data_IF_735671794144
#
_entry.id   IF_735671794144
#
_cell.length_a   1.000
_cell.length_b   1.000
_cell.length_c   1.000
_cell.angle_alpha   90.00
_cell.angle_beta   90.00
_cell.angle_gamma   90.00
#
_symmetry.space_group_name_H-M   'P 1'
#
loop_
_entity.id
_entity.type
_entity.pdbx_description
1 polymer ?
#
# COMPACT_ATOMS: atom_id res chain seq x y z
N UNK A 1 77.00 40.94 -1.05
CA UNK A 1 76.08 39.61 -1.72
C UNK A 1 76.20 38.47 -0.29
N UNK A 2 75.58 38.29 -0.11
CA UNK A 2 74.07 37.35 -0.19
C UNK A 2 74.31 36.01 0.10
N UNK A 3 73.64 35.26 0.82
CA UNK A 3 72.43 34.93 1.32
C UNK A 3 72.33 34.34 2.72
N UNK A 4 71.15 35.10 3.27
CA UNK A 4 71.02 34.21 4.74
C UNK A 4 69.53 33.70 4.24
N UNK A 5 69.46 32.10 4.61
CA UNK A 5 68.41 31.23 4.09
C UNK A 5 67.51 31.64 5.31
N UNK A 6 66.50 31.76 5.19
CA UNK A 6 65.33 31.55 5.70
C UNK A 6 63.97 30.50 5.70
N UNK A 7 64.06 29.67 6.43
CA UNK A 7 63.13 28.63 6.31
C UNK A 7 61.52 29.26 7.00
N UNK A 8 61.07 29.08 5.72
CA UNK A 8 59.78 29.49 5.64
C UNK A 8 58.89 27.79 6.23
N UNK A 9 58.35 28.11 7.18
CA UNK A 9 57.34 27.48 7.44
C UNK A 9 55.98 28.08 6.77
N UNK A 10 55.09 27.38 5.77
CA UNK A 10 53.97 27.45 5.64
C UNK A 10 53.06 26.52 6.40
N UNK A 11 52.47 27.34 7.59
CA UNK A 11 51.35 26.24 7.91
C UNK A 11 50.37 26.67 7.24
N UNK A 12 49.74 25.70 6.40
CA UNK A 12 48.36 25.81 5.85
C UNK A 12 47.28 25.67 6.79
N UNK A 13 46.89 26.15 7.23
CA UNK A 13 45.46 26.64 8.28
C UNK A 13 44.57 25.99 7.15
N UNK A 14 44.08 24.94 6.61
CA UNK A 14 42.58 25.02 6.38
C UNK A 14 41.53 25.07 7.01
N UNK A 15 41.20 26.82 6.74
CA UNK A 15 39.74 27.88 7.05
C UNK A 15 38.77 26.59 6.45
N UNK A 16 38.48 25.37 7.03
CA UNK A 16 37.06 24.96 6.71
C UNK A 16 35.98 25.96 7.16
N UNK A 17 35.70 27.09 6.35
CA UNK A 17 34.50 28.03 6.32
C UNK A 17 33.06 26.64 6.55
N UNK A 18 32.44 26.74 7.37
CA UNK A 18 31.39 26.03 7.60
C UNK A 18 30.46 26.72 6.38
N UNK A 19 30.42 26.03 5.05
CA UNK A 19 29.12 26.89 4.02
C UNK A 19 28.03 27.33 5.57
N UNK A 20 27.79 28.78 5.71
CA UNK A 20 26.85 28.90 6.24
C UNK A 20 25.36 28.83 5.27
N UNK A 21 25.16 27.48 6.11
CA UNK A 21 23.38 27.78 5.44
C UNK A 21 22.74 28.84 5.53
N UNK A 22 22.91 29.63 4.30
CA UNK A 22 22.14 30.83 3.81
C UNK A 22 20.54 30.33 3.82
N UNK A 23 19.66 30.45 4.98
CA UNK A 23 17.95 29.79 4.91
C UNK A 23 17.69 31.17 3.99
N UNK A 24 17.94 30.87 2.84
CA UNK A 24 17.43 31.99 1.84
C UNK A 24 16.96 31.43 0.49
N UNK A 25 15.94 30.91 0.56
CA UNK A 25 14.76 31.41 -0.66
C UNK A 25 15.21 31.10 -2.10
N UNK A 26 15.81 30.41 -2.65
CA UNK A 26 15.50 29.54 -3.83
C UNK A 26 14.19 28.76 -4.33
N UNK A 27 12.92 29.32 -4.81
CA UNK A 27 11.94 28.56 -5.09
C UNK A 27 12.85 28.39 -6.12
N UNK A 28 13.35 26.93 -6.06
CA UNK A 28 13.89 26.42 -7.25
C UNK A 28 14.66 24.82 -6.34
N UNK A 29 14.14 23.79 -7.17
CA UNK A 29 14.57 22.56 -6.52
C UNK A 29 16.03 22.17 -7.02
N UNK A 30 16.19 21.50 -5.73
CA UNK A 30 18.13 20.85 -5.92
C UNK A 30 18.45 20.17 -6.67
N UNK A 31 19.50 20.43 -7.90
CA UNK A 31 19.95 19.48 -9.11
C UNK A 31 20.23 18.30 -8.63
N UNK A 32 20.40 18.06 -7.53
CA UNK A 32 20.87 16.32 -6.78
C UNK A 32 19.54 15.74 -6.98
N UNK A 33 18.50 16.47 -6.75
CA UNK A 33 16.66 15.75 -6.76
C UNK A 33 16.79 15.28 -8.49
N UNK A 34 17.38 15.71 -9.91
CA UNK A 34 17.29 15.25 -10.90
C UNK A 34 18.15 14.71 -11.58
N UNK A 35 19.53 14.64 -10.77
CA UNK A 35 20.61 14.04 -11.45
C UNK A 35 20.15 12.36 -10.47
N UNK A 36 19.54 12.20 -9.09
CA UNK A 36 19.21 11.08 -8.36
C UNK A 36 17.98 10.32 -9.25
N UNK A 37 17.23 11.21 -9.75
CA UNK A 37 15.52 10.85 -9.98
C UNK A 37 15.80 9.48 -10.43
N UNK A 38 14.65 8.58 -10.34
CA UNK A 38 14.42 7.22 -11.03
C UNK A 38 14.43 6.98 -12.33
N UNK A 39 14.94 6.53 -13.12
CA UNK A 39 14.80 5.99 -14.48
C UNK A 39 13.94 4.93 -14.54
N UNK A 40 12.76 4.56 -15.10
CA UNK A 40 11.61 3.80 -15.01
C UNK A 40 11.53 2.91 -16.69
N UNK A 41 11.54 1.86 -16.57
CA UNK A 41 10.91 1.11 -17.66
C UNK A 41 9.95 0.63 -17.41
N UNK A 42 9.16 1.10 -18.66
CA UNK A 42 8.13 0.72 -18.81
C UNK A 42 8.18 -0.86 -19.51
N UNK A 43 7.03 -1.67 -19.17
CA UNK A 43 7.00 -2.55 -19.55
C UNK A 43 6.15 -2.59 -21.23
N UNK A 44 7.44 -3.98 -22.05
CA UNK A 44 7.45 -3.87 -23.66
C UNK A 44 6.03 -4.21 -23.83
N UNK A 45 4.82 -4.38 -22.97
CA UNK A 45 3.90 -4.85 -23.66
C UNK A 45 2.42 -4.28 -23.37
N UNK A 46 2.91 -3.11 -21.92
CA UNK A 46 1.91 -2.13 -21.84
C UNK A 46 1.56 -1.21 -22.65
N UNK A 47 -0.08 -1.05 -22.40
CA UNK A 47 -0.64 0.05 -23.25
C UNK A 47 -0.59 1.21 -22.87
N UNK A 48 -1.03 0.96 -21.29
CA UNK A 48 -1.25 2.20 -20.52
C UNK A 48 0.00 2.65 -20.27
N UNK A 49 0.36 3.92 -20.92
CA UNK A 49 2.08 4.77 -21.00
C UNK A 49 1.49 6.28 -19.72
N UNK A 50 2.80 6.52 -19.32
CA UNK A 50 2.08 7.84 -18.56
C UNK A 50 1.52 8.69 -18.87
N UNK A 51 0.55 9.53 -18.60
CA UNK A 51 -0.81 10.24 -18.57
C UNK A 51 -0.80 11.28 -18.22
N UNK A 52 -0.66 12.46 -19.27
CA UNK A 52 -0.99 14.00 -18.62
C UNK A 52 -2.34 14.35 -17.87
N UNK A 53 -2.15 14.77 -16.99
CA UNK A 53 -2.81 15.31 -15.43
C UNK A 53 -3.69 16.05 -15.91
N UNK A 54 -3.80 17.08 -16.65
CA UNK A 54 -4.62 17.94 -17.83
C UNK A 54 -5.52 17.33 -18.50
N UNK A 55 -4.76 16.49 -19.27
CA UNK A 55 -5.60 15.77 -20.01
C UNK A 55 -6.84 14.42 -19.79
N UNK A 56 -6.43 14.37 -18.21
CA UNK A 56 -7.23 13.05 -17.45
C UNK A 56 -8.30 14.32 -16.96
N UNK A 57 -7.91 15.35 -16.24
CA UNK A 57 -9.41 16.26 -15.88
C UNK A 57 -10.03 16.48 -16.90
N UNK A 58 -9.59 17.23 -17.66
CA UNK A 58 -10.68 17.66 -18.96
C UNK A 58 -11.41 16.06 -19.56
N UNK A 59 -10.69 15.04 -19.69
CA UNK A 59 -11.74 13.82 -20.35
C UNK A 59 -12.69 13.16 -18.99
N UNK A 60 -12.56 13.69 -17.23
CA UNK A 60 -14.02 13.50 -16.45
C UNK A 60 -14.87 14.24 -16.47
N UNK A 61 -15.83 14.29 -15.92
CA UNK A 61 -16.89 14.40 -15.08
C UNK A 61 -16.77 13.97 -13.75
N UNK A 62 -16.95 15.48 -12.94
CA UNK A 62 -16.84 15.14 -11.17
C UNK A 62 -18.37 15.04 -10.80
N UNK A 63 -18.45 13.29 -9.73
CA UNK A 63 -19.59 12.94 -9.52
C UNK A 63 -19.89 12.88 -8.17
N UNK A 64 -20.46 12.78 -7.72
CA UNK A 64 -21.14 12.81 -6.06
C UNK A 64 -22.55 11.80 -6.13
N UNK A 65 -22.29 10.69 -5.78
CA UNK A 65 -23.06 9.51 -5.61
C UNK A 65 -23.73 8.94 -6.78
N UNK A 66 -22.67 9.16 -8.10
CA UNK A 66 -22.89 8.34 -9.12
C UNK A 66 -23.49 9.40 -10.30
N UNK A 67 -23.76 10.97 -9.80
CA UNK A 67 -24.83 11.99 -10.29
C UNK A 67 -23.90 13.17 -10.51
N UNK A 68 -23.40 14.17 -11.71
CA UNK A 68 -22.58 14.60 -12.10
C UNK A 68 -22.90 16.29 -11.06
N UNK A 69 -21.90 16.56 -10.57
CA UNK A 69 -21.80 17.99 -9.92
C UNK A 69 -22.27 19.22 -10.86
N UNK A 70 -23.06 20.05 -10.16
CA UNK A 70 -23.65 21.54 -11.16
C UNK A 70 -22.82 22.55 -10.11
N UNK A 71 -21.91 23.23 -10.95
CA UNK A 71 -21.18 24.35 -10.43
C UNK A 71 -19.98 24.75 -11.01
N UNK A 72 -19.04 24.14 -11.30
CA UNK A 72 -17.92 24.27 -12.16
C UNK A 72 -18.16 24.81 -13.57
N UNK A 73 -18.02 26.05 -14.04
CA UNK A 73 -18.08 26.12 -15.01
C UNK A 73 -16.98 25.42 -16.10
N UNK A 74 -15.53 25.30 -15.57
CA UNK A 74 -14.67 24.28 -16.45
C UNK A 74 -13.90 23.89 -15.12
N UNK A 75 -13.23 22.81 -15.43
CA UNK A 75 -12.70 21.74 -14.41
C UNK A 75 -11.44 21.84 -14.78
N UNK A 76 -10.12 22.06 -13.72
CA UNK A 76 -8.97 22.49 -14.41
C UNK A 76 -8.11 22.05 -13.06
N UNK A 77 -6.76 21.76 -13.67
CA UNK A 77 -5.50 21.53 -12.35
C UNK A 77 -5.66 22.64 -11.48
N UNK A 78 -6.21 24.26 -11.54
CA UNK A 78 -5.92 25.61 -10.98
C UNK A 78 -6.66 25.40 -10.13
N UNK A 79 -8.00 24.51 -10.45
CA UNK A 79 -9.24 24.84 -9.90
C UNK A 79 -9.76 23.18 -8.96
N UNK A 80 -9.20 22.39 -9.11
CA UNK A 80 -9.95 20.82 -8.90
C UNK A 80 -10.19 20.58 -7.09
N UNK A 81 -9.39 21.46 -6.07
CA UNK A 81 -9.60 21.30 -5.08
C UNK A 81 -11.02 22.25 -4.20
N UNK A 82 -11.24 22.88 -5.27
CA UNK A 82 -12.46 23.54 -5.30
C UNK A 82 -13.98 22.76 -4.92
N UNK A 83 -13.53 21.21 -5.49
CA UNK A 83 -14.03 19.91 -5.36
C UNK A 83 -15.01 19.98 -4.37
N UNK A 84 -13.79 19.93 -3.01
CA UNK A 84 -13.86 19.65 -2.04
C UNK A 84 -14.99 20.22 -1.15
N UNK A 85 -15.26 21.17 -1.28
CA UNK A 85 -16.58 21.61 -0.75
C UNK A 85 -17.95 21.23 -0.93
N UNK A 86 -18.01 19.99 -2.08
CA UNK A 86 -18.90 19.82 -2.76
C UNK A 86 -19.75 18.27 -1.95
N UNK A 87 -18.63 17.43 -1.91
CA UNK A 87 -18.49 16.25 -1.18
C UNK A 87 -16.82 15.17 -0.40
N UNK A 88 -16.20 16.83 -0.35
CA UNK A 88 -14.91 16.16 0.13
C UNK A 88 -14.60 14.50 -0.71
N UNK A 89 -13.88 13.95 -0.12
CA UNK A 89 -13.57 12.56 -0.49
C UNK A 89 -14.60 11.78 -1.21
N UNK A 90 -15.78 11.71 -0.94
CA UNK A 90 -16.51 11.16 -2.51
C UNK A 90 -16.91 11.56 -3.62
N UNK A 91 -16.52 12.78 -3.60
CA UNK A 91 -16.32 13.08 -4.86
C UNK A 91 -15.43 12.35 -6.36
N UNK A 92 -15.98 12.06 -7.33
CA UNK A 92 -15.44 11.30 -7.84
C UNK A 92 -15.34 11.68 -9.55
N UNK A 93 -13.75 11.89 -10.03
CA UNK A 93 -13.92 11.77 -11.47
C UNK A 93 -13.83 11.10 -12.40
N UNK A 94 -14.81 10.51 -12.90
CA UNK A 94 -15.67 9.70 -13.76
C UNK A 94 -15.09 10.32 -15.34
N UNK A 95 -14.89 9.14 -15.60
CA UNK A 95 -14.57 9.09 -16.85
C UNK A 95 -15.78 9.43 -17.89
N UNK A 96 -15.75 10.13 -18.96
CA UNK A 96 -16.80 10.99 -19.25
C UNK A 96 -17.38 9.97 -21.18
N UNK A 97 -16.42 8.79 -21.09
CA UNK A 97 -16.81 7.45 -22.21
C UNK A 97 -16.16 6.31 -21.17
N UNK A 98 -17.00 5.39 -21.86
CA UNK A 98 -16.83 3.98 -21.02
C UNK A 98 -15.69 3.36 -21.44
N UNK A 99 -14.55 3.27 -20.21
CA UNK A 99 -13.28 3.56 -20.38
C UNK A 99 -12.64 1.70 -21.10
N UNK A 100 -13.48 0.98 -21.10
CA UNK A 100 -13.31 -0.16 -21.64
C UNK A 100 -13.32 0.03 -23.43
N UNK A 101 -13.66 0.76 -23.93
CA UNK A 101 -13.86 1.30 -25.15
C UNK A 101 -12.19 2.02 -25.84
N UNK A 102 -11.32 2.03 -24.41
CA UNK A 102 -10.05 2.68 -24.52
C UNK A 102 -9.43 4.07 -25.45
N UNK A 103 -10.48 4.86 -25.07
CA UNK A 103 -10.24 6.02 -25.23
C UNK A 103 -9.06 6.54 -25.48
N UNK A 104 -8.52 7.39 -26.56
CA UNK A 104 -6.93 7.75 -26.80
C UNK A 104 -5.98 8.30 -25.25
N UNK A 105 -6.88 9.22 -24.66
CA UNK A 105 -6.64 9.91 -23.03
C UNK A 105 -6.24 9.13 -21.75
N UNK A 106 -6.56 7.67 -22.31
CA UNK A 106 -6.36 6.91 -21.47
C UNK A 106 -4.89 5.78 -21.45
N UNK A 107 -4.48 5.68 -22.81
CA UNK A 107 -3.48 5.16 -22.84
C UNK A 107 -1.77 5.81 -23.01
N UNK A 108 -2.39 7.36 -22.52
CA UNK A 108 -1.44 8.23 -22.19
C UNK A 108 -0.31 8.36 -23.39
N UNK A 109 1.04 9.13 -22.97
CA UNK A 109 2.06 8.99 -24.05
C UNK A 109 3.15 8.24 -23.73
N UNK A 110 3.70 7.27 -24.80
CA UNK A 110 5.12 6.79 -24.55
C UNK A 110 6.40 7.77 -24.88
N UNK A 111 7.23 7.51 -24.07
CA UNK A 111 8.79 8.16 -24.42
C UNK A 111 9.45 7.79 -25.61
N UNK A 112 9.98 8.68 -25.85
CA UNK A 112 11.13 8.79 -27.09
C UNK A 112 12.35 7.81 -26.43
N UNK A 113 13.10 7.78 -27.42
CA UNK A 113 14.37 7.07 -27.07
C UNK A 113 15.52 7.56 -25.86
N UNK A 114 15.55 8.88 -25.87
CA UNK A 114 15.53 9.59 -24.74
C UNK A 114 15.03 9.34 -23.24
N UNK A 115 13.72 8.44 -23.22
CA UNK A 115 13.01 8.54 -22.06
C UNK A 115 12.26 9.86 -22.23
N UNK A 116 12.12 10.89 -22.82
CA UNK A 116 11.04 11.90 -22.63
C UNK A 116 10.22 11.77 -23.20
N UNK A 117 8.92 12.25 -22.45
CA UNK A 117 7.08 12.37 -23.09
C UNK A 117 7.48 14.14 -23.47
N UNK A 118 6.86 14.21 -24.85
CA UNK A 118 7.19 15.67 -24.63
C UNK A 118 5.69 16.88 -25.04
N UNK A 119 4.54 15.75 -25.04
CA UNK A 119 3.17 16.62 -25.23
C UNK A 119 2.43 16.40 -23.60
N UNK A 120 2.88 15.92 -22.77
CA UNK A 120 1.97 15.40 -21.74
C UNK A 120 3.04 15.77 -20.61
N UNK A 121 2.42 15.92 -19.45
CA UNK A 121 3.06 16.08 -18.26
C UNK A 121 2.68 14.65 -16.81
N UNK A 122 3.54 13.91 -17.10
CA UNK A 122 2.57 13.03 -16.28
C UNK A 122 2.97 12.39 -15.16
N UNK A 123 4.39 14.13 -14.72
CA UNK A 123 5.15 13.54 -12.74
C UNK A 123 4.98 14.62 -12.89
N UNK A 124 4.87 14.36 -11.05
CA UNK A 124 4.75 15.27 -10.03
C UNK A 124 6.14 15.04 -9.39
N UNK A 125 6.85 15.78 -9.02
CA UNK A 125 8.00 15.83 -7.75
C UNK A 125 7.69 17.02 -7.03
N UNK A 126 7.50 16.11 -5.50
CA UNK A 126 7.45 16.80 -4.33
C UNK A 126 8.18 16.70 -3.28
N UNK A 127 8.79 17.77 -2.78
CA UNK A 127 10.08 18.10 -2.27
C UNK A 127 9.20 17.94 -0.36
N UNK A 128 9.77 16.95 0.30
CA UNK A 128 9.38 17.05 2.22
C UNK A 128 10.72 17.34 2.40
N UNK A 129 11.04 18.32 3.05
CA UNK A 129 12.08 18.95 3.69
C UNK A 129 11.69 18.23 5.53
N UNK A 130 12.60 17.66 5.65
CA UNK A 130 12.85 16.73 7.29
C UNK A 130 12.59 17.58 8.17
N UNK A 131 14.40 18.12 7.84
CA UNK A 131 14.84 19.32 8.77
C UNK A 131 15.71 20.09 7.76
N UNK A 132 17.06 20.29 7.74
CA UNK A 132 17.76 21.16 6.85
C UNK A 132 18.86 20.52 6.48
N UNK A 133 19.01 19.15 6.25
CA UNK A 133 19.94 18.34 5.64
C UNK A 133 19.18 16.79 4.97
N UNK A 134 18.17 16.75 5.58
CA UNK A 134 17.14 15.51 5.24
C UNK A 134 15.85 15.80 4.53
N UNK A 135 15.98 15.50 3.26
CA UNK A 135 15.14 15.77 2.31
C UNK A 135 14.50 14.52 1.69
N UNK A 136 13.44 14.02 1.66
CA UNK A 136 12.50 13.19 0.78
C UNK A 136 12.14 13.78 -0.53
N UNK A 137 12.50 13.18 -1.41
CA UNK A 137 11.94 13.92 -3.06
C UNK A 137 10.83 12.64 -3.20
N UNK A 138 9.67 13.11 -3.35
CA UNK A 138 8.92 11.86 -3.98
C UNK A 138 8.67 12.20 -5.46
N UNK A 139 8.55 11.19 -6.26
CA UNK A 139 8.58 11.36 -7.53
C UNK A 139 7.01 10.02 -7.91
N UNK A 140 5.83 11.45 -7.91
CA UNK A 140 5.04 10.62 -8.12
C UNK A 140 4.81 10.62 -10.02
N UNK A 141 3.89 9.23 -10.24
CA UNK A 141 3.59 8.90 -11.79
C UNK A 141 2.04 8.55 -12.04
N UNK A 142 1.91 9.28 -13.08
CA UNK A 142 0.55 9.49 -13.35
C UNK A 142 0.07 8.67 -14.48
N UNK A 143 -1.34 7.70 -13.99
CA UNK A 143 -1.34 7.25 -15.18
C UNK A 143 -3.13 7.15 -15.15
N UNK A 144 -3.51 7.21 -16.68
CA UNK A 144 -4.91 7.46 -17.01
C UNK A 144 -5.86 6.38 -16.65
N UNK A 145 -5.19 4.98 -16.34
CA UNK A 145 -5.90 3.81 -16.18
C UNK A 145 -4.76 2.84 -15.76
N UNK A 146 -5.48 2.29 -14.53
CA UNK A 146 -4.93 1.08 -14.31
C UNK A 146 -5.44 -0.53 -14.83
N UNK A 147 -4.75 -1.56 -15.38
CA UNK A 147 -5.25 -2.47 -15.86
C UNK A 147 -4.38 -3.56 -14.83
N UNK A 148 -5.64 -3.86 -14.37
CA UNK A 148 -4.90 -4.66 -12.66
C UNK A 148 -4.67 -6.46 -13.12
N UNK A 149 -3.96 -6.91 -12.49
CA UNK A 149 -3.52 -8.44 -13.02
C UNK A 149 -4.46 -9.29 -13.64
N UNK A 150 -4.39 -9.87 -14.57
CA UNK A 150 -4.82 -10.75 -15.73
C UNK A 150 -4.59 -11.68 -14.46
N UNK A 151 -6.20 -12.40 -14.14
CA UNK A 151 -6.93 -13.52 -13.45
C UNK A 151 -6.07 -15.04 -13.56
N UNK A 152 -4.99 -15.04 -14.96
CA UNK A 152 -4.43 -15.89 -14.78
C UNK A 152 -2.69 -15.82 -14.41
N UNK A 153 -2.69 -14.69 -13.81
CA UNK A 153 -1.46 -14.25 -13.08
C UNK A 153 -1.46 -15.09 -11.50
N UNK A 154 -1.98 -15.75 -11.09
CA UNK A 154 -2.13 -16.68 -9.61
C UNK A 154 -1.10 -17.65 -9.52
N UNK A 155 -0.33 -17.69 -9.24
CA UNK A 155 -0.06 -19.18 -8.17
C UNK A 155 -0.30 -20.27 -8.16
N UNK A 156 -0.29 -21.45 -8.51
CA UNK A 156 -0.56 -22.48 -7.74
C UNK A 156 -0.56 -23.08 -6.26
N UNK A 157 -1.86 -23.53 -5.54
CA UNK A 157 -2.42 -23.99 -6.50
C UNK A 157 -4.12 -23.23 -6.21
N UNK A 158 -3.63 -21.48 -5.97
CA UNK A 158 -4.55 -20.77 -6.20
C UNK A 158 -5.00 -20.33 -7.01
N UNK A 159 -5.24 -20.40 -8.54
CA UNK A 159 -4.85 -20.62 -9.48
C UNK A 159 -6.60 -21.53 -9.90
N UNK A 160 -6.58 -22.56 -9.27
CA UNK A 160 -7.49 -23.51 -9.33
C UNK A 160 -8.75 -23.12 -8.57
N UNK A 161 -8.57 -21.99 -7.50
CA UNK A 161 -10.12 -21.91 -7.11
C UNK A 161 -10.70 -20.37 -7.24
N UNK A 162 -9.63 -19.97 -8.65
CA UNK A 162 -10.07 -18.25 -9.40
C UNK A 162 -11.03 -19.20 -10.82
N UNK A 163 -11.88 -20.22 -10.70
CA UNK A 163 -12.37 -20.84 -11.53
C UNK A 163 -12.29 -20.70 -13.07
N UNK A 164 -11.88 -22.40 -13.42
CA UNK A 164 -11.61 -22.39 -15.04
C UNK A 164 -12.37 -21.82 -15.79
N UNK A 165 -13.65 -21.17 -15.99
CA UNK A 165 -14.33 -20.31 -16.88
C UNK A 165 -13.69 -18.87 -17.25
N UNK A 166 -13.23 -18.18 -15.86
CA UNK A 166 -12.72 -17.05 -15.63
C UNK A 166 -11.44 -17.01 -16.16
N UNK A 167 -10.51 -17.99 -16.32
CA UNK A 167 -9.21 -18.25 -16.37
C UNK A 167 -8.92 -18.16 -17.98
N UNK A 168 -9.93 -19.20 -18.52
CA UNK A 168 -10.00 -19.04 -20.07
C UNK A 168 -10.18 -17.07 -20.66
N UNK A 169 -11.02 -16.37 -19.73
CA UNK A 169 -11.69 -14.80 -20.45
C UNK A 169 -9.86 -13.87 -20.61
N UNK A 170 -8.90 -13.84 -20.07
CA UNK A 170 -8.25 -13.34 -20.22
C UNK A 170 -8.20 -11.69 -19.51
N UNK A 171 -9.77 -11.91 -18.24
CA UNK A 171 -9.74 -10.86 -17.69
C UNK A 171 -8.76 -10.07 -16.61
N UNK A 172 -9.05 -8.58 -16.88
CA UNK A 172 -8.15 -8.39 -15.65
C UNK A 172 -9.25 -8.08 -14.64
N UNK A 173 -8.10 -8.16 -13.34
CA UNK A 173 -9.59 -7.41 -12.17
C UNK A 173 -8.55 -6.93 -11.26
N UNK A 174 -9.28 -5.32 -10.47
CA UNK A 174 -8.63 -4.64 -10.16
C UNK A 174 -8.76 -3.15 -11.02
N UNK A 175 -8.79 -3.10 -11.90
CA UNK A 175 -8.85 -2.15 -12.96
C UNK A 175 -9.49 -0.90 -12.36
N UNK A 176 -9.12 0.28 -12.45
CA UNK A 176 -9.64 1.52 -12.44
C UNK A 176 -8.75 2.78 -13.05
N UNK A 177 -10.11 3.78 -13.57
CA UNK A 177 -9.62 5.10 -13.99
C UNK A 177 -8.73 5.73 -12.90
N UNK A 178 -7.50 6.19 -13.48
CA UNK A 178 -6.53 7.23 -12.98
C UNK A 178 -5.77 5.81 -11.66
N UNK A 179 -4.24 6.62 -11.88
CA UNK A 179 -3.61 5.94 -11.25
C UNK A 179 -2.52 7.03 -10.69
N UNK A 180 -1.62 6.66 -9.03
CA UNK A 180 -1.10 7.00 -8.70
C UNK A 180 0.31 6.02 -8.19
N UNK A 181 0.92 6.57 -8.80
CA UNK A 181 2.19 5.04 -7.97
C UNK A 181 3.25 6.13 -8.00
N UNK A 182 4.31 5.57 -7.63
CA UNK A 182 5.57 6.60 -7.09
C UNK A 182 7.36 5.98 -6.57
N UNK A 183 7.88 6.48 -6.97
CA UNK A 183 8.96 6.49 -5.68
C UNK A 183 9.49 7.67 -5.18
N UNK A 184 10.30 7.43 -3.70
CA UNK A 184 10.83 8.25 -3.27
C UNK A 184 12.05 7.59 -2.90
N UNK A 185 12.83 9.21 -2.94
CA UNK A 185 14.64 8.97 -2.59
C UNK A 185 14.47 9.66 -1.41
N UNK A 186 15.23 9.37 -0.47
CA UNK A 186 16.13 9.93 0.43
C UNK A 186 17.14 10.84 0.51
N UNK A 187 17.23 12.15 0.67
CA UNK A 187 18.48 12.77 0.51
C UNK A 187 18.96 12.75 2.27
N UNK A 188 20.44 12.82 2.75
CA UNK A 188 20.95 13.21 3.32
C UNK A 188 22.63 14.35 3.34
N UNK A 189 22.09 15.79 3.41
CA UNK A 189 23.04 16.48 2.89
C UNK A 189 23.35 16.24 1.30
N UNK A 190 21.95 16.43 0.49
CA UNK A 190 22.27 16.26 -0.88
C UNK A 190 22.51 15.23 -1.23
N UNK A 191 23.03 14.35 -0.68
CA UNK A 191 23.25 12.56 -1.36
C UNK A 191 22.56 11.65 -0.78
N UNK A 192 22.35 10.50 -1.93
CA UNK A 192 20.98 9.71 -1.72
C UNK A 192 21.29 8.36 -0.87
N UNK A 193 20.46 8.47 -0.21
CA UNK A 193 20.88 7.05 1.15
C UNK A 193 19.70 6.46 1.09
N UNK A 194 18.91 6.41 0.53
CA UNK A 194 17.50 5.34 0.45
C UNK A 194 16.79 5.60 -0.66
N UNK A 195 15.73 4.36 -1.04
CA UNK A 195 15.06 4.44 -2.29
C UNK A 195 13.89 3.86 -1.88
N UNK A 196 12.40 4.36 -2.35
CA UNK A 196 10.93 3.50 -1.66
C UNK A 196 10.59 3.44 -3.16
N UNK A 197 10.13 2.12 -3.15
CA UNK A 197 9.32 1.61 -4.52
C UNK A 197 7.66 1.50 -4.16
N UNK A 198 7.03 2.16 -4.71
CA UNK A 198 5.56 1.46 -4.13
C UNK A 198 5.08 0.53 -5.42
N UNK A 199 3.98 -0.29 -4.48
CA UNK A 199 3.60 -1.60 -4.75
C UNK A 199 2.28 -1.66 -4.30
N UNK A 200 1.12 -1.40 -5.13
CA UNK A 200 -0.23 -1.46 -5.11
C UNK A 200 -0.05 -0.44 -3.57
N UNK A 201 -1.14 -0.87 -3.05
CA UNK A 201 -1.44 -0.69 -1.44
C UNK A 201 -0.33 0.03 -0.64
N UNK A 202 1.03 -0.78 -0.84
CA UNK A 202 2.06 -0.76 0.11
C UNK A 202 3.43 0.11 -1.00
N UNK A 203 4.54 -0.77 0.29
CA UNK A 203 6.36 -1.25 -1.44
C UNK A 203 7.36 -0.87 -0.02
N UNK A 204 8.51 -1.18 -0.95
CA UNK A 204 9.60 -1.63 0.00
C UNK A 204 10.37 -0.47 -0.08
N UNK A 205 11.47 -0.24 0.57
CA UNK A 205 12.46 0.81 0.80
C UNK A 205 13.68 -0.26 1.01
N UNK A 206 14.70 0.26 0.50
CA UNK A 206 16.17 0.05 0.34
C UNK A 206 16.77 0.95 0.57
N UNK A 207 18.43 1.09 1.42
CA UNK A 207 19.74 1.57 1.41
C UNK A 207 20.18 1.93 0.39
N UNK A 208 20.57 2.67 0.03
CA UNK A 208 20.83 3.35 -1.48
C UNK A 208 22.24 2.26 -1.75
N UNK A 209 22.94 1.77 -0.90
CA UNK A 209 24.09 0.81 -1.45
C UNK A 209 23.66 -0.59 -1.12
N UNK A 210 22.04 -0.81 -1.19
CA UNK A 210 21.99 -2.22 -1.54
C UNK A 210 21.78 -3.71 -2.51
N UNK A 211 22.25 -4.30 -2.36
CA UNK A 211 22.68 -5.14 -3.47
C UNK A 211 21.69 -5.42 -4.14
N UNK A 212 20.09 -5.36 -4.21
CA UNK A 212 19.03 -5.40 -4.56
C UNK A 212 18.46 -4.47 -5.82
N UNK A 213 19.19 -3.18 -5.67
CA UNK A 213 19.11 -2.16 -6.15
C UNK A 213 19.92 -2.14 -7.50
N UNK A 214 19.39 -1.51 -8.40
CA UNK A 214 20.14 -1.23 -9.92
C UNK A 214 20.62 0.34 -9.99
N UNK A 215 21.65 1.02 -9.73
CA UNK A 215 22.08 2.50 -9.90
C UNK A 215 22.85 2.52 -10.96
N UNK A 216 22.06 3.21 -11.76
CA UNK A 216 22.81 3.57 -13.25
C UNK A 216 23.26 5.14 -13.24
N UNK A 217 24.22 5.70 -13.66
CA UNK A 217 24.64 6.82 -13.63
C UNK A 217 24.08 7.81 -12.70
N UNK A 218 23.69 7.28 -11.45
CA UNK A 218 23.53 8.09 -10.21
C UNK A 218 21.97 7.86 -10.15
N UNK A 219 21.49 6.96 -10.78
CA UNK A 219 20.11 7.25 -10.83
C UNK A 219 19.39 5.71 -10.49
N UNK A 220 18.48 5.47 -9.30
CA UNK A 220 18.21 4.37 -9.40
C UNK A 220 16.99 3.30 -10.45
N UNK A 221 17.39 2.44 -10.82
CA UNK A 221 16.19 1.45 -12.50
C UNK A 221 15.19 1.08 -11.48
N UNK A 222 14.14 1.44 -11.91
CA UNK A 222 12.40 1.05 -11.77
C UNK A 222 12.27 -0.01 -12.73
N UNK A 223 11.72 -0.91 -12.72
CA UNK A 223 10.53 -0.94 -13.18
C UNK A 223 9.15 -1.29 -12.82
N UNK A 224 8.31 -0.82 -13.98
CA UNK A 224 7.02 -0.60 -13.67
C UNK A 224 6.40 -1.92 -14.12
N UNK A 225 5.58 -2.47 -13.61
CA UNK A 225 4.89 -3.36 -13.98
C UNK A 225 3.80 -4.10 -15.08
N UNK A 226 3.34 -4.16 -15.61
CA UNK A 226 2.49 -4.73 -17.08
C UNK A 226 1.04 -4.24 -16.05
N UNK A 227 0.15 -3.38 -17.07
CA UNK A 227 -0.85 -2.77 -16.29
C UNK A 227 -1.30 -1.82 -15.06
N UNK A 228 -0.52 -2.43 -13.86
CA UNK A 228 -0.30 -2.50 -12.50
C UNK A 228 0.11 -1.14 -11.88
N UNK A 229 0.92 -0.49 -12.79
CA UNK A 229 2.16 0.23 -12.86
C UNK A 229 2.65 -0.03 -11.48
N UNK A 230 2.57 -1.05 -10.75
CA UNK A 230 3.88 -1.20 -9.14
C UNK A 230 5.20 -0.87 -9.69
N UNK A 231 5.80 -0.74 -9.05
CA UNK A 231 7.34 -0.29 -9.09
C UNK A 231 8.54 -1.15 -8.38
N UNK A 232 9.21 -2.27 -9.00
CA UNK A 232 9.97 -2.87 -8.24
C UNK A 232 11.33 -2.83 -8.57
N UNK A 233 11.99 -2.89 -8.14
CA UNK A 233 13.87 -2.95 -8.00
C UNK A 233 14.53 -3.91 -9.23
N UNK A 234 13.66 -4.83 -9.54
CA UNK A 234 14.04 -5.87 -10.89
C UNK A 234 13.20 -6.34 -11.60
N UNK A 235 13.59 -6.73 -13.05
CA UNK A 235 12.46 -7.47 -13.41
C UNK A 235 11.66 -8.81 -13.43
N UNK A 236 11.52 -9.85 -14.21
CA UNK A 236 10.74 -10.72 -14.55
C UNK A 236 9.26 -10.98 -12.99
N UNK A 237 9.05 -12.22 -12.60
CA UNK A 237 7.85 -11.86 -12.10
C UNK A 237 8.28 -11.47 -10.77
N UNK A 238 7.15 -10.48 -10.27
CA UNK A 238 7.20 -10.21 -8.59
C UNK A 238 6.02 -10.62 -8.09
N UNK A 239 5.89 -11.01 -7.29
CA UNK A 239 5.06 -11.33 -6.45
C UNK A 239 4.56 -10.75 -5.19
N UNK A 240 3.45 -10.52 -5.57
CA UNK A 240 2.64 -9.29 -4.34
C UNK A 240 1.64 -10.43 -3.81
N UNK A 241 1.10 -10.13 -2.82
CA UNK A 241 -0.45 -10.32 -2.23
C UNK A 241 -0.02 -11.92 -1.71
N UNK A 242 0.79 -12.39 -1.82
CA UNK A 242 1.33 -13.60 -1.46
C UNK A 242 0.96 -14.74 -2.67
N UNK A 243 0.43 -14.48 -3.96
CA UNK A 243 -0.09 -15.42 -4.54
C UNK A 243 -0.25 -14.66 -5.67
N UNK A 244 -0.32 -13.29 -6.51
CA UNK A 244 -0.18 -12.63 -7.47
C UNK A 244 1.19 -12.14 -8.02
N UNK A 245 0.88 -12.52 -9.08
CA UNK A 245 2.61 -11.90 -9.89
C UNK A 245 2.23 -10.68 -10.59
N UNK A 246 3.44 -9.64 -10.76
CA UNK A 246 3.08 -8.52 -11.44
C UNK A 246 4.61 -8.66 -12.52
N UNK A 247 4.41 -8.48 -13.71
CA UNK A 247 5.39 -8.87 -14.42
C UNK A 247 6.09 -7.79 -15.13
N UNK A 248 7.56 -7.25 -15.17
CA UNK A 248 8.43 -6.19 -15.01
C UNK A 248 9.47 -6.85 -16.18
N UNK A 249 9.77 -6.07 -17.13
CA UNK A 249 10.92 -6.17 -18.14
C UNK A 249 11.50 -4.92 -18.66
N UNK A 250 12.33 -4.80 -19.90
CA UNK A 250 12.78 -3.51 -20.22
C UNK A 250 12.20 -3.06 -21.51
N UNK A 251 10.88 -2.37 -21.53
CA UNK A 251 10.62 -2.17 -22.71
C UNK A 251 10.91 -0.90 -22.67
N UNK A 252 10.07 0.61 -22.79
CA UNK A 252 10.59 1.62 -23.11
C UNK A 252 10.98 2.29 -21.69
N UNK A 253 12.23 2.80 -21.67
CA UNK A 253 12.79 3.27 -20.78
C UNK A 253 11.95 4.67 -20.62
N UNK A 254 11.96 5.47 -19.44
CA UNK A 254 11.22 6.52 -19.17
C UNK A 254 12.15 7.41 -18.09
N UNK A 255 12.46 8.69 -18.52
CA UNK A 255 12.83 9.71 -17.76
C UNK A 255 11.51 10.55 -16.77
N UNK A 256 11.24 10.46 -15.90
CA UNK A 256 10.00 11.56 -15.25
C UNK A 256 10.46 12.40 -14.87
N UNK A 257 11.69 12.79 -14.63
CA UNK A 257 12.07 14.34 -14.66
C UNK A 257 12.22 15.52 -15.96
N UNK A 258 12.44 14.80 -17.39
CA UNK A 258 12.22 15.50 -18.27
C UNK A 258 11.09 15.88 -18.74
N UNK A 259 9.84 15.92 -18.07
CA UNK A 259 8.48 16.87 -18.02
C UNK A 259 7.55 16.48 -16.80
N UNK A 260 7.99 17.17 -15.95
CA UNK A 260 7.72 17.14 -14.57
C UNK A 260 7.15 18.36 -13.76
N UNK A 261 5.65 18.44 -13.25
CA UNK A 261 5.67 19.93 -12.10
C UNK A 261 6.97 19.74 -11.04
N UNK A 262 7.09 20.87 -10.39
CA UNK A 262 8.04 20.37 -9.36
C UNK A 262 7.53 21.60 -7.96
N UNK A 263 7.61 20.92 -7.02
CA UNK A 263 6.75 21.53 -5.75
C UNK A 263 7.87 21.29 -4.34
N UNK A 264 7.73 22.07 -3.27
CA UNK A 264 7.81 22.22 -1.83
C UNK A 264 6.60 21.52 -1.47
N UNK A 265 6.40 20.70 -0.36
CA UNK A 265 5.54 20.51 0.49
C UNK A 265 5.72 21.38 1.80
N UNK A 266 4.93 21.76 2.10
CA UNK A 266 4.78 21.93 3.54
C UNK A 266 4.02 21.57 4.51
N UNK A 267 4.56 21.04 5.90
CA UNK A 267 3.63 19.62 6.78
C UNK A 267 2.73 20.33 7.57
N UNK A 268 2.93 21.82 7.52
CA UNK A 268 2.64 22.55 8.66
C UNK A 268 0.88 22.72 8.37
N UNK A 269 1.02 23.65 7.09
CA UNK A 269 -0.44 23.59 6.30
C UNK A 269 -1.20 22.48 5.07
N UNK A 270 0.08 21.62 5.14
CA UNK A 270 -0.32 20.22 4.18
C UNK A 270 -0.52 20.46 2.85
N UNK A 271 0.14 21.76 2.34
CA UNK A 271 0.07 22.15 1.18
C UNK A 271 1.65 22.19 -0.03
N UNK A 272 1.57 21.98 -1.39
CA UNK A 272 2.22 22.36 -2.09
C UNK A 272 2.51 24.23 -2.62
N UNK A 273 3.89 24.19 -3.31
CA UNK A 273 3.80 25.75 -3.29
C UNK A 273 4.72 25.18 -4.63
N UNK A 274 4.64 25.91 -5.58
CA UNK A 274 5.81 25.69 -7.38
C UNK A 274 7.10 25.99 -7.03
N UNK A 275 7.95 24.92 -7.54
CA UNK A 275 9.05 25.51 -7.36
C UNK A 275 10.12 25.49 -8.85
N UNK A 276 11.04 26.07 -9.44
CA UNK A 276 11.53 26.69 -10.51
C UNK A 276 12.45 24.78 -10.94
N UNK A 277 12.22 23.90 -11.94
CA UNK A 277 12.32 22.86 -12.51
C UNK A 277 14.12 23.21 -12.30
N UNK A 278 14.87 21.66 -12.04
CA UNK A 278 16.13 21.96 -11.70
C UNK A 278 16.90 22.30 -12.99
N UNK A 279 15.96 21.66 -14.15
CA UNK A 279 16.49 21.40 -15.67
C UNK A 279 15.89 22.94 -16.60
N UNK A 280 15.54 24.22 -15.70
CA UNK A 280 15.51 25.32 -16.29
C UNK A 280 16.44 26.40 -15.60
N UNK A 281 17.91 26.07 -15.15
CA UNK A 281 18.69 27.05 -14.33
C UNK A 281 18.28 28.33 -14.41
N UNK A 282 17.79 28.94 -16.23
CA UNK A 282 17.54 30.24 -16.05
C UNK A 282 16.75 31.01 -16.03
N UNK A 283 15.61 29.76 -15.26
CA UNK A 283 14.02 30.44 -15.38
C UNK A 283 14.19 31.20 -13.45
N UNK A 284 13.31 32.51 -13.26
CA UNK A 284 12.98 33.19 -12.39
C UNK A 284 11.66 32.89 -11.30
N UNK A 285 11.11 32.28 -12.00
CA UNK A 285 9.91 31.89 -11.77
C UNK A 285 8.82 30.78 -12.38
N UNK A 286 8.52 29.66 -11.11
CA UNK A 286 7.99 28.62 -11.69
C UNK A 286 7.25 28.54 -12.65
N UNK A 287 6.97 27.30 -13.83
CA UNK A 287 6.18 27.28 -14.94
C UNK A 287 4.99 27.75 -14.89
N UNK A 288 4.50 27.33 -13.89
CA UNK A 288 2.66 27.42 -13.80
C UNK A 288 2.53 27.04 -12.43
N UNK A 289 1.42 28.06 -11.79
CA UNK A 289 1.23 28.00 -10.44
C UNK A 289 -0.31 26.89 -10.06
N UNK A 290 0.14 25.29 -10.55
CA UNK A 290 -0.73 24.65 -10.29
C UNK A 290 -0.87 23.98 -8.62
N UNK A 291 -1.58 24.65 -7.90
CA UNK A 291 -1.52 23.64 -6.49
C UNK A 291 -2.57 22.63 -5.74
N UNK A 292 -3.71 23.49 -7.08
CA UNK A 292 -5.32 23.16 -6.47
C UNK A 292 -5.78 21.66 -6.69
N UNK A 293 -4.94 20.81 -7.81
CA UNK A 293 -5.04 19.37 -8.05
C UNK A 293 -4.64 18.25 -6.87
N UNK A 294 -3.52 18.84 -6.26
CA UNK A 294 -2.92 18.31 -4.89
C UNK A 294 -3.65 18.39 -4.16
N UNK A 295 -5.11 20.19 -3.72
CA UNK A 295 -5.85 19.77 -2.51
C UNK A 295 -6.76 19.17 -2.95
N UNK A 296 -7.14 18.56 -4.15
CA UNK A 296 -8.71 18.03 -4.27
C UNK A 296 -8.44 16.26 -3.67
N UNK A 297 -9.06 16.32 -2.59
CA UNK A 297 -9.17 15.15 -1.80
C UNK A 297 -10.08 13.77 -2.55
N UNK A 298 -11.10 13.97 -3.10
CA UNK A 298 -11.32 13.00 -3.91
C UNK A 298 -10.70 12.18 -4.52
N UNK A 299 -11.65 10.96 -5.59
CA UNK A 299 -11.40 10.09 -6.49
C UNK A 299 -10.94 10.28 -7.48
N UNK A 300 -9.26 9.90 -8.20
CA UNK A 300 -8.75 10.46 -9.70
C UNK A 300 -9.69 9.16 -10.19
N UNK A 301 -10.84 9.01 -10.71
CA UNK A 301 -11.39 7.82 -11.64
C UNK A 301 -12.48 7.78 -10.89
N UNK A 302 -13.59 6.78 -11.82
CA UNK A 302 -14.35 6.25 -11.21
C UNK A 302 -14.42 5.64 -9.81
N UNK A 303 -16.21 5.54 -9.56
CA UNK A 303 -16.25 4.89 -8.48
C UNK A 303 -16.47 3.33 -8.75
N UNK A 304 -15.92 2.50 -7.92
CA UNK A 304 -16.71 0.99 -8.27
C UNK A 304 -18.06 0.71 -8.54
N UNK A 305 -18.32 0.08 -9.80
CA UNK A 305 -19.39 0.05 -10.31
C UNK A 305 -19.78 -0.93 -9.46
N UNK A 306 -21.31 -0.96 -9.56
CA UNK A 306 -22.15 -1.95 -8.48
C UNK A 306 -22.49 -3.56 -9.47
N UNK A 307 -22.64 -4.28 -8.85
CA UNK A 307 -22.10 -5.91 -8.89
C UNK A 307 -23.94 -6.09 -10.35
N UNK A 308 -24.44 -5.03 -10.40
CA UNK A 308 -25.39 -5.09 -11.37
C UNK A 308 -25.03 -4.95 -12.55
N UNK A 309 -23.80 -3.94 -12.57
CA UNK A 309 -23.23 -3.00 -13.74
C UNK A 309 -22.90 -4.47 -14.92
N UNK A 310 -23.04 -4.66 -15.96
CA UNK A 310 -22.43 -5.34 -17.57
C UNK A 310 -20.82 -5.40 -17.05
N UNK A 311 -20.32 -4.40 -17.10
CA UNK A 311 -18.97 -4.56 -17.03
C UNK A 311 -18.25 -4.79 -16.18
N UNK A 312 -19.14 -5.14 -14.54
CA UNK A 312 -18.64 -5.76 -13.37
C UNK A 312 -18.74 -7.10 -13.43
N UNK A 313 -17.59 -7.68 -12.81
CA UNK A 313 -17.57 -8.95 -12.77
C UNK A 313 -16.63 -9.27 -11.04
N UNK A 314 -17.06 -10.18 -11.14
CA UNK A 314 -16.42 -10.37 -9.08
C UNK A 314 -16.38 -12.18 -8.86
N UNK A 315 -14.61 -12.06 -9.19
CA UNK A 315 -14.02 -13.50 -8.68
C UNK A 315 -14.77 -13.92 -7.22
N UNK A 316 -15.24 -15.26 -7.66
CA UNK A 316 -16.35 -16.08 -6.51
C UNK A 316 -15.31 -16.27 -5.36
N UNK A 317 -15.63 -16.13 -4.16
CA UNK A 317 -15.10 -17.07 -2.95
C UNK A 317 -13.51 -15.74 -2.32
N UNK A 318 -12.97 -15.08 -3.13
CA UNK A 318 -11.89 -14.41 -3.05
C UNK A 318 -12.83 -12.72 -3.28
N UNK A 319 -14.03 -12.34 -3.89
CA UNK A 319 -14.70 -11.27 -3.80
C UNK A 319 -13.64 -10.06 -4.47
N UNK A 320 -12.67 -10.16 -5.20
CA UNK A 320 -11.94 -9.48 -6.18
C UNK A 320 -13.01 -8.51 -7.15
N UNK A 321 -12.98 -7.68 -7.24
CA UNK A 321 -13.42 -7.24 -8.19
C UNK A 321 -13.09 -6.36 -9.95
N UNK A 322 -13.86 -6.57 -10.86
CA UNK A 322 -13.18 -6.48 -12.29
C UNK A 322 -12.67 -4.78 -12.00
N UNK A 323 -13.62 -3.89 -11.41
CA UNK A 323 -13.49 -2.63 -11.17
C UNK A 323 -13.54 -2.27 -9.59
N UNK A 324 -12.35 -0.99 -9.67
CA UNK A 324 -12.60 -0.75 -8.41
C UNK A 324 -12.57 1.07 -8.62
N UNK A 325 -12.68 1.44 -7.51
CA UNK A 325 -12.26 3.21 -7.45
C UNK A 325 -11.41 3.55 -7.55
N UNK A 326 -11.29 4.41 -8.29
CA UNK A 326 -10.02 5.02 -8.59
C UNK A 326 -9.34 5.67 -7.61
N UNK A 327 -7.97 5.56 -7.35
CA UNK A 327 -7.40 5.69 -5.99
C UNK A 327 -7.39 7.91 -5.53
N UNK A 328 -7.46 7.77 -4.16
CA UNK A 328 -7.19 9.24 -3.94
C UNK A 328 -5.55 9.77 -4.28
N UNK A 329 -5.51 11.17 -4.34
CA UNK A 329 -4.07 11.55 -4.93
C UNK A 329 -3.15 11.49 -4.02
N UNK A 330 -1.89 12.08 -4.38
CA UNK A 330 -0.43 12.40 -3.62
C UNK A 330 -0.85 12.36 -2.17
N UNK A 331 -1.67 13.20 -2.08
CA UNK A 331 -1.67 14.17 -0.69
C UNK A 331 -2.09 12.87 0.49
N UNK A 332 -2.18 11.52 0.08
CA UNK A 332 -2.59 10.40 0.83
C UNK A 332 -1.55 9.21 1.01
N UNK A 333 -0.23 9.54 0.09
CA UNK A 333 0.42 8.56 0.08
C UNK A 333 1.67 9.17 1.02
N UNK A 334 1.36 9.32 2.45
CA UNK A 334 2.48 9.08 3.73
C UNK A 334 3.38 10.37 3.67
N UNK A 335 2.99 11.09 2.74
CA UNK A 335 4.49 12.49 2.44
C UNK A 335 5.35 12.27 4.23
N UNK A 336 4.48 12.51 5.27
CA UNK A 336 5.17 12.46 6.82
C UNK A 336 6.02 11.78 7.26
N UNK A 337 6.20 10.32 6.49
CA UNK A 337 6.84 9.62 6.99
C UNK A 337 8.14 9.30 7.65
N UNK A 338 8.49 8.60 8.72
CA UNK A 338 9.65 8.30 9.56
C UNK A 338 10.74 7.69 8.63
N UNK A 339 10.56 6.83 8.25
CA UNK A 339 11.38 5.88 7.50
C UNK A 339 10.97 6.15 5.79
N UNK A 340 12.18 5.23 5.31
CA UNK A 340 11.88 5.03 3.56
C UNK A 340 10.40 4.31 3.81
N UNK A 341 10.07 3.40 4.33
CA UNK A 341 8.52 2.58 4.20
C UNK A 341 7.46 3.52 5.13
N UNK A 342 6.01 3.25 5.10
CA UNK A 342 5.00 4.00 5.43
C UNK A 342 5.23 3.63 7.27
N UNK A 343 5.05 4.41 7.96
CA UNK A 343 5.47 4.35 9.97
C UNK A 343 4.40 3.31 9.92
N UNK A 344 3.24 3.08 9.47
CA UNK A 344 2.30 1.77 10.32
C UNK A 344 1.79 1.00 8.64
N UNK A 345 2.78 -0.07 8.93
CA UNK A 345 2.06 -1.47 7.52
C UNK A 345 0.69 -1.87 7.49
N UNK A 346 0.49 -1.98 6.42
CA UNK A 346 -0.81 -2.74 5.85
C UNK A 346 -1.96 -3.25 6.79
N UNK A 347 -2.74 -3.01 7.54
CA UNK A 347 -3.00 -4.23 7.86
C UNK A 347 -4.23 -5.33 6.62
N UNK A 348 -3.33 -6.56 7.04
CA UNK A 348 -3.63 -7.66 6.22
C UNK A 348 -5.15 -8.73 6.50
N UNK A 349 -5.79 -8.74 5.66
CA UNK A 349 -7.17 -9.03 6.26
C UNK A 349 -6.91 -10.62 6.30
N UNK A 350 -8.57 -11.19 7.21
CA UNK A 350 -7.65 -12.46 7.80
C UNK A 350 -7.73 -13.45 6.68
N UNK A 351 -8.57 -13.16 5.25
CA UNK A 351 -8.58 -13.89 3.90
C UNK A 351 -6.97 -14.21 3.07
N UNK A 352 -6.20 -12.82 3.19
CA UNK A 352 -5.50 -12.52 2.54
C UNK A 352 -3.97 -13.40 3.97
N UNK A 353 -4.57 -13.20 4.90
CA UNK A 353 -3.15 -13.59 6.19
C UNK A 353 -3.59 -15.40 6.01
N UNK A 354 -4.82 -15.89 5.54
CA UNK A 354 -4.98 -17.28 5.24
C UNK A 354 -4.36 -18.00 4.15
N UNK A 355 -4.50 -17.18 3.10
CA UNK A 355 -3.68 -17.20 1.66
C UNK A 355 -2.14 -17.24 2.32
N UNK A 356 -1.32 -16.46 2.23
CA UNK A 356 -0.24 -16.32 2.90
C UNK A 356 0.71 -17.16 4.01
N UNK A 357 -0.41 -18.04 4.58
CA UNK A 357 -0.25 -18.86 5.54
C UNK A 357 -0.26 -20.26 4.61
N UNK A 358 -1.18 -20.49 3.68
CA UNK A 358 -1.14 -21.57 2.87
C UNK A 358 -0.37 -21.76 2.11
N UNK A 359 0.46 -20.79 1.48
CA UNK A 359 1.06 -20.92 -0.04
C UNK A 359 2.42 -21.00 0.91
N UNK A 360 2.88 -20.36 2.06
CA UNK A 360 4.12 -20.42 2.42
C UNK A 360 3.73 -21.99 3.10
N UNK A 361 3.13 -22.90 3.56
CA UNK A 361 3.48 -24.09 3.50
C UNK A 361 2.92 -25.11 2.47
N UNK A 362 2.62 -24.20 1.15
CA UNK A 362 2.11 -25.38 -0.10
C UNK A 362 3.36 -26.28 -0.35
N UNK A 363 4.64 -25.60 -0.65
CA UNK A 363 5.54 -26.30 -1.16
C UNK A 363 6.36 -27.18 -0.62
N UNK A 364 6.16 -27.13 0.77
CA UNK A 364 7.02 -28.08 1.84
C UNK A 364 6.05 -28.95 2.02
N UNK A 365 4.39 -29.21 2.48
CA UNK A 365 3.86 -29.81 3.50
C UNK A 365 2.26 -30.04 2.65
N UNK A 366 1.56 -29.49 1.46
CA UNK A 366 1.21 -29.28 1.17
C UNK A 366 0.61 -29.93 -0.28
N UNK A 367 1.85 -29.58 -0.39
CA UNK A 367 1.76 -30.22 -2.62
C UNK A 367 1.87 -32.30 -2.46
N UNK A 368 1.02 -32.57 -3.67
CA UNK A 368 0.83 -33.90 -3.94
C UNK A 368 0.42 -34.37 -2.67
N UNK A 369 1.44 -35.55 -2.69
CA UNK A 369 1.81 -37.19 -1.50
C UNK A 369 2.36 -36.19 -0.29
N UNK A 370 3.28 -35.42 -0.37
CA UNK A 370 3.20 -34.77 1.03
C UNK A 370 2.27 -34.30 1.65
N UNK A 371 0.74 -33.93 1.21
CA UNK A 371 -0.26 -33.27 2.14
C UNK A 371 -0.43 -34.46 2.82
N UNK A 372 -1.15 -35.41 2.79
CA UNK A 372 -1.35 -36.62 3.02
C UNK A 372 -0.22 -37.46 4.42
N UNK A 373 1.30 -37.21 4.54
CA UNK A 373 2.09 -37.64 4.67
C UNK A 373 1.71 -36.15 6.36
N UNK A 374 1.67 -35.19 5.85
CA UNK A 374 1.82 -33.96 6.94
C UNK A 374 0.72 -34.06 7.66
N UNK A 375 -0.82 -34.67 7.43
CA UNK A 375 -1.98 -34.73 7.69
C UNK A 375 -1.61 -35.71 9.10
N UNK A 376 -1.15 -36.93 7.95
CA UNK A 376 -0.96 -37.99 9.55
C UNK A 376 -0.21 -37.40 10.40
N UNK A 377 0.98 -36.84 10.23
CA UNK A 377 1.98 -36.29 11.34
C UNK A 377 1.35 -35.29 12.38
N UNK A 378 -0.01 -34.37 12.08
CA UNK A 378 -0.21 -33.75 12.35
C UNK A 378 -1.86 -34.24 13.21
N UNK A 379 -2.19 -35.56 12.84
CA UNK A 379 -3.31 -36.49 13.61
C UNK A 379 -2.64 -37.26 14.75
N UNK A 380 -1.16 -37.45 14.20
CA UNK A 380 -0.55 -38.44 15.79
C UNK A 380 -0.11 -37.32 16.89
N UNK A 381 0.10 -35.49 16.56
CA UNK A 381 0.68 -34.89 17.11
C UNK A 381 -0.59 -34.11 18.18
N UNK A 382 -1.89 -34.29 17.36
CA UNK A 382 -2.76 -33.81 17.96
C UNK A 382 -3.42 -34.99 19.26
N UNK A 383 -3.34 -36.27 18.52
CA UNK A 383 -3.77 -37.75 19.41
C UNK A 383 -2.60 -37.51 20.73
N UNK A 384 -1.57 -37.15 20.20
CA UNK A 384 -0.28 -37.16 21.52
C UNK A 384 -0.78 -36.02 22.15
N UNK A 385 -1.31 -34.84 22.03
CA UNK A 385 -1.56 -34.01 22.97
C UNK A 385 -2.62 -34.01 23.63
N UNK A 386 -3.70 -34.24 23.03
CA UNK A 386 -5.23 -35.15 23.97
C UNK A 386 -4.65 -35.89 24.93
N UNK A 387 -3.84 -37.08 24.70
CA UNK A 387 -3.31 -38.26 25.50
C UNK A 387 -2.82 -37.81 26.78
N UNK A 388 -1.83 -36.55 26.24
CA UNK A 388 -1.28 -35.31 27.07
C UNK A 388 -2.16 -34.90 27.81
N UNK A 389 -3.32 -34.11 27.72
CA UNK A 389 -4.20 -33.44 28.35
C UNK A 389 -5.08 -34.04 29.66
N UNK A 390 -5.16 -35.48 28.80
CA UNK A 390 -6.22 -36.57 29.52
C UNK A 390 -5.63 -37.42 30.68
N UNK A 391 -3.84 -37.80 30.45
CA UNK A 391 -2.76 -38.06 31.51
C UNK A 391 -2.34 -37.18 32.42
N UNK A 392 -2.45 -35.62 32.24
CA UNK A 392 -2.28 -34.29 33.25
C UNK A 392 -3.38 -34.52 33.89
N UNK A 393 -4.71 -34.73 33.49
CA UNK A 393 -6.02 -34.27 34.28
C UNK A 393 -6.05 -35.63 34.89
N UNK A 394 -5.73 -36.77 35.05
CA UNK A 394 -6.09 -37.79 35.31
C UNK A 394 -4.56 -37.99 36.34
N UNK A 395 -3.58 -37.74 36.43
CA UNK A 395 -2.27 -37.11 37.27
C UNK A 395 -2.60 -35.79 37.99
N UNK A 396 -3.52 -34.96 37.79
CA UNK A 396 -3.76 -33.96 38.59
C UNK A 396 -4.99 -34.31 39.26
N UNK A 397 -6.28 -35.09 38.87
CA UNK A 397 -6.91 -36.08 40.00
C UNK A 397 -6.70 -37.09 40.95
N UNK A 398 -5.70 -37.78 40.11
CA UNK A 398 -5.08 -38.80 41.57
C UNK A 398 -4.15 -38.41 42.15
N UNK A 399 -3.55 -37.34 41.98
CA UNK A 399 -2.18 -36.24 43.11
C UNK A 399 -3.32 -35.18 44.17
N UNK A 400 -4.57 -34.95 43.56
CA UNK A 400 -5.58 -33.85 44.04
C UNK A 400 -6.11 -35.44 45.61
N UNK A 401 -6.31 -36.49 44.78
CA UNK A 401 -6.88 -37.48 45.66
C UNK A 401 -5.77 -38.14 46.79
N UNK A 402 -4.65 -38.19 46.63
CA UNK A 402 -3.38 -38.27 47.12
C UNK A 402 -3.38 -37.03 48.21
N UNK A 403 -3.65 -36.06 48.18
CA UNK A 403 -3.59 -34.85 48.97
C UNK A 403 -4.83 -34.79 49.63
N UNK A 404 -5.64 -35.03 49.61
CA UNK A 404 -7.24 -35.61 50.05
C UNK A 404 -7.04 -36.53 51.23
N UNK A 405 -6.46 -37.89 50.90
CA UNK A 405 -6.16 -38.85 51.79
C UNK A 405 -4.42 -38.28 52.59
N UNK A 406 -3.69 -37.92 52.42
CA UNK A 406 -3.11 -37.20 53.21
C UNK A 406 -3.51 -36.45 54.64
N UNK A 407 -4.50 -35.64 54.21
CA UNK A 407 -5.09 -34.72 54.52
C UNK A 407 -6.36 -35.64 55.81
N UNK A 408 -7.20 -36.62 55.28
CA UNK A 408 -7.82 -38.02 55.99
C UNK A 408 -6.82 -38.89 57.03
N UNK A 409 -5.55 -38.97 57.19
CA UNK A 409 -4.47 -39.85 57.45
C UNK A 409 -3.85 -38.80 58.57
N UNK A 410 -4.09 -37.46 58.82
CA UNK A 410 -4.25 -36.59 59.79
C UNK A 410 -4.68 -36.67 61.10
N UNK A 411 -5.86 -36.71 61.19
CA UNK A 411 -6.72 -36.87 62.34
C UNK A 411 -7.51 -37.91 62.55
N UNK A 412 -6.40 -39.08 64.13
CA UNK A 412 -7.26 -39.61 64.82
C UNK A 412 -8.45 -38.98 65.45
N UNK A 413 -9.33 -40.35 65.25
CA UNK A 413 -10.62 -40.60 66.15
C UNK A 413 -10.43 -39.22 67.37
N UNK A 414 -12.21 -39.15 67.41
CA UNK A 414 -12.65 -38.76 68.50
C UNK A 414 -14.19 -39.97 68.50
N UNK A 415 -14.87 -40.65 68.79
CA UNK A 415 -16.06 -41.16 68.69
C UNK A 415 -17.16 -40.00 69.59
N UNK A 416 -18.13 -40.19 69.10
CA UNK A 416 -19.67 -40.15 70.01
C UNK A 416 -21.16 -40.02 68.58
N UNK A 417 -21.94 -40.92 68.46
CA UNK A 417 -22.83 -40.89 69.06
C UNK A 417 -23.68 -39.58 68.74
N UNK A 418 -24.81 -40.09 67.36
CA UNK A 418 -26.06 -40.78 68.28
C UNK A 418 -26.87 -40.42 67.09
N UNK A 419 -28.13 -41.25 66.60
CA UNK A 419 -29.24 -41.19 66.55
C UNK A 419 -29.29 -40.24 64.48
N UNK A 420 -29.81 -41.10 63.51
CA UNK A 420 -31.29 -42.47 63.77
C UNK A 420 -31.95 -41.38 63.59
N UNK A 421 -32.30 -41.51 62.56
CA UNK A 421 -34.20 -41.44 61.66
C UNK A 421 -34.46 -41.53 60.15
N UNK A 422 -34.70 -42.49 59.67
CA UNK A 422 -34.92 -43.21 58.56
C UNK A 422 -36.65 -42.20 57.96
N UNK A 423 -37.17 -42.92 56.94
CA UNK A 423 -38.31 -42.19 55.92
C UNK A 423 -38.60 -41.15 55.74
N UNK A 424 -38.20 -40.93 54.25
CA UNK A 424 -39.45 -41.80 53.07
C UNK A 424 -40.73 -41.03 53.05
N UNK A 425 -40.94 -41.15 51.67
CA UNK A 425 -42.50 -41.24 50.98
C UNK A 425 -42.54 -40.01 50.25
N UNK A 426 -42.44 -40.04 48.57
CA UNK A 426 -43.58 -39.88 47.77
C UNK A 426 -44.98 -38.54 47.49
N UNK A 427 -44.68 -38.42 46.01
CA UNK A 427 -46.01 -38.07 45.44
C UNK A 427 -46.06 -36.60 45.56
N UNK A 428 -46.29 -35.60 43.85
CA UNK A 428 -47.91 -35.65 43.39
C UNK A 428 -47.60 -34.78 42.08
N UNK A 429 -48.05 -34.70 41.12
CA UNK A 429 -47.73 -34.05 39.81
C UNK A 429 -48.46 -32.89 39.92
N UNK A 430 -48.47 -31.79 39.14
CA UNK A 430 -48.87 -31.00 37.92
C UNK A 430 -48.60 -30.01 37.66
N UNK A 431 -48.80 -29.72 35.98
CA UNK A 431 -48.21 -28.40 35.26
C UNK A 431 -49.48 -27.06 35.81
N UNK A 432 -48.21 -25.87 35.82
CA UNK A 432 -48.73 -24.94 35.04
C UNK A 432 -47.97 -24.03 35.10
N UNK A 433 -47.29 -23.47 33.62
CA UNK A 433 -46.92 -22.16 33.50
C UNK A 433 -46.95 -20.42 34.17
N UNK A 434 -46.04 -19.75 34.15
CA UNK A 434 -45.79 -18.31 33.65
C UNK A 434 -45.40 -17.84 35.12
N UNK A 435 -44.51 -17.36 34.33
CA UNK A 435 -43.72 -15.68 34.84
C UNK A 435 -43.53 -15.01 36.07
N UNK A 436 -42.31 -15.46 36.26
CA UNK A 436 -41.07 -14.27 37.18
C UNK A 436 -39.88 -13.73 36.16
N UNK A 437 -39.56 -12.89 35.42
CA UNK A 437 -38.49 -12.66 35.21
C UNK A 437 -38.15 -11.43 35.94
N UNK A 438 -36.64 -11.38 36.61
CA UNK A 438 -35.89 -10.14 37.36
C UNK A 438 -34.61 -9.83 36.53
N UNK A 439 -34.61 -8.91 35.54
CA UNK A 439 -33.30 -7.85 35.31
C UNK A 439 -32.25 -8.96 34.99
N UNK A 440 -31.17 -8.57 33.92
CA UNK A 440 -30.69 -7.18 33.27
C UNK A 440 -30.39 -7.01 31.92
N UNK A 441 -30.23 -6.29 31.71
CA UNK A 441 -29.98 -5.18 30.59
C UNK A 441 -28.77 -4.82 29.75
N UNK A 442 -28.07 -5.07 29.08
CA UNK A 442 -28.38 -4.13 27.74
C UNK A 442 -28.03 -4.37 26.49
N UNK A 443 -29.31 -4.29 26.06
CA UNK A 443 -28.35 -4.29 23.96
C UNK A 443 -29.42 -3.95 23.61
N UNK A 444 -29.47 -2.35 23.16
CA UNK A 444 -30.35 -1.47 22.25
C UNK A 444 -29.57 0.00 22.46
N UNK A 445 -28.51 0.35 21.27
CA UNK A 445 -28.97 1.48 20.72
C UNK A 445 -27.94 1.39 19.46
N UNK A 446 -28.64 0.64 18.53
CA UNK A 446 -28.04 1.02 16.92
C UNK A 446 -28.56 -0.16 16.33
N UNK A 447 -29.65 0.45 15.74
CA UNK A 447 -29.79 0.74 13.86
C UNK A 447 -30.82 2.05 13.93
N UNK A 448 -31.20 2.71 13.85
CA UNK A 448 -31.87 3.77 13.16
C UNK A 448 -31.86 5.17 13.01
N UNK A 449 -30.86 5.82 12.08
CA UNK A 449 -30.00 6.85 11.82
C UNK A 449 -30.00 6.50 10.39
#
# INVERSE_FOLDING_TARGET
>A
MTSQKQLLLLSLVSVFTPAFSEATGLNRCPDYVASHAPLVWLHSEDRFMPSDLAAHVSNTIPKLDGQPISGPSSLELENLGDLNSYGGEEVALTSKEDPLTYPPWILGEAPDADGKIHDSVPCAVILVEKSDIDVDAFYFYFYSFNEGPNITQVLEPINHLVGDENLSSGMHFGNHVGDWEHNMVRFHNGTPVGVYYSQHVDGVGFKWDDSRINITDGRPVVYSAAGSHANYPAEGHQLHNAAMFDYCDKGKIWDPVLSAYFYRFNSDTFTITPIISPLQPSATEPAQNLTSWFDFIGHWGDIKYPDSDPRQETVPHFGLKRFNSGPNGPRFKHLVRKGLVRDHPRKMGWKEWGVSVFMAWYPCCIRGWRLWRSLGIMAVLMSAFVLAIIFGIRNYKTWRQRMAYTKLGGDDIAMNEMGGQEESVESSDSNSDDEDDYRRDRYEAMLRG
#
